data_IF_994748508617
#
_entry.id   IF_994748508617
#
_cell.length_a   1.000
_cell.length_b   1.000
_cell.length_c   1.000
_cell.angle_alpha   90.00
_cell.angle_beta   90.00
_cell.angle_gamma   90.00
#
_symmetry.space_group_name_H-M   'P 1'
#
loop_
_entity.id
_entity.type
_entity.pdbx_description
1 polymer ?
#
# COMPACT_ATOMS: atom_id res chain seq x y z
N UNK A 1 0.84 -40.28 1.43
CA UNK A 1 0.08 -39.60 0.32
C UNK A 1 -1.17 -39.03 0.80
N UNK A 2 -0.98 -38.44 -0.88
CA UNK A 2 -1.77 -37.18 -1.59
C UNK A 2 -1.72 -35.90 -1.25
N UNK A 3 -1.08 -34.72 -1.98
CA UNK A 3 -1.53 -34.52 -3.00
C UNK A 3 -2.58 -33.18 -2.55
N UNK A 4 -2.41 -32.25 -3.43
CA UNK A 4 -1.48 -31.25 -4.85
C UNK A 4 -2.41 -29.90 -4.28
N UNK A 5 -0.78 -29.13 -4.49
CA UNK A 5 -1.16 -27.93 -6.14
C UNK A 5 -1.87 -26.78 -5.72
N UNK A 6 -1.48 -25.29 -6.07
CA UNK A 6 -2.34 -24.27 -6.63
C UNK A 6 -3.24 -23.23 -6.63
N UNK A 7 -2.67 -22.73 -6.02
CA UNK A 7 -2.99 -21.13 -6.00
C UNK A 7 -2.43 -20.39 -7.50
N UNK A 8 -3.17 -19.69 -8.13
CA UNK A 8 -2.97 -19.20 -9.29
C UNK A 8 -3.84 -18.11 -9.93
N UNK A 9 -3.62 -16.73 -9.40
CA UNK A 9 -3.42 -15.45 -10.06
C UNK A 9 -4.93 -14.77 -10.54
N UNK A 10 -4.74 -13.42 -10.80
CA UNK A 10 -5.66 -12.40 -10.37
C UNK A 10 -6.99 -11.28 -11.04
N UNK A 11 -6.44 -10.05 -11.13
CA UNK A 11 -6.69 -9.21 -11.59
C UNK A 11 -8.48 -8.76 -11.60
N UNK A 12 -8.55 -7.39 -10.80
CA UNK A 12 -9.49 -6.61 -11.31
C UNK A 12 -8.90 -5.02 -11.34
N UNK A 13 -8.06 -4.84 -12.73
CA UNK A 13 -7.35 -3.27 -12.75
C UNK A 13 -7.89 -2.09 -12.27
N UNK A 14 -7.40 -1.47 -11.79
CA UNK A 14 -6.73 -0.33 -11.11
C UNK A 14 -6.87 1.29 -11.71
N UNK A 15 -7.54 0.83 -13.08
CA UNK A 15 -8.14 1.79 -14.02
C UNK A 15 -8.94 2.54 -13.98
N UNK A 16 -9.52 3.39 -12.98
CA UNK A 16 -10.46 4.26 -12.74
C UNK A 16 -10.19 5.06 -11.50
N UNK A 17 -9.46 5.59 -10.60
CA UNK A 17 -8.80 6.45 -9.67
C UNK A 17 -8.87 8.17 -10.60
N UNK A 18 -9.87 8.91 -10.39
CA UNK A 18 -9.69 10.51 -10.22
C UNK A 18 -10.02 11.22 -11.65
N UNK A 19 -11.42 11.13 -11.12
CA UNK A 19 -11.97 12.35 -11.98
C UNK A 19 -13.33 12.97 -11.31
N UNK A 20 -13.00 13.09 -9.87
CA UNK A 20 -14.29 13.79 -9.28
C UNK A 20 -14.25 14.80 -7.90
N UNK A 21 -14.92 15.66 -8.70
CA UNK A 21 -14.60 17.18 -7.48
C UNK A 21 -14.47 16.85 -5.64
N UNK A 22 -14.61 17.55 -4.85
CA UNK A 22 -15.00 17.52 -3.65
C UNK A 22 -16.07 17.29 -3.34
N UNK A 23 -16.60 15.75 -2.96
CA UNK A 23 -17.55 15.28 -2.41
C UNK A 23 -18.16 16.47 -1.52
N UNK A 24 -19.58 16.35 -1.04
CA UNK A 24 -20.05 17.40 -0.21
C UNK A 24 -20.08 16.64 0.96
N UNK A 25 -19.58 17.04 2.06
CA UNK A 25 -19.59 16.36 3.67
C UNK A 25 -21.47 15.16 3.71
N UNK A 26 -20.72 13.81 3.37
CA UNK A 26 -22.18 13.00 3.19
C UNK A 26 -22.77 13.16 4.79
N UNK A 27 -23.47 13.58 5.22
CA UNK A 27 -24.07 13.57 6.97
C UNK A 27 -24.16 11.58 7.01
N UNK A 28 -22.98 10.82 7.58
CA UNK A 28 -23.06 9.83 7.86
C UNK A 28 -24.26 9.36 8.12
N UNK A 29 -24.43 8.08 7.73
CA UNK A 29 -26.23 7.20 7.43
C UNK A 29 -26.43 7.19 8.89
N UNK A 30 -25.27 7.00 9.82
CA UNK A 30 -25.52 6.76 10.82
C UNK A 30 -26.23 8.18 11.77
N UNK A 31 -26.08 9.10 11.23
CA UNK A 31 -26.75 10.46 11.55
C UNK A 31 -28.42 10.41 11.21
N UNK A 32 -28.79 9.87 9.89
CA UNK A 32 -30.00 9.93 9.64
C UNK A 32 -31.01 8.76 10.34
N UNK A 33 -30.45 7.87 10.69
CA UNK A 33 -30.80 6.55 11.90
C UNK A 33 -30.95 6.91 13.08
N UNK A 34 -29.92 7.70 13.51
CA UNK A 34 -30.14 8.50 15.15
C UNK A 34 -31.51 9.58 15.19
N UNK A 35 -31.72 10.02 14.02
CA UNK A 35 -32.77 11.24 13.52
C UNK A 35 -34.09 10.35 13.75
N UNK A 36 -34.33 9.24 12.99
CA UNK A 36 -35.07 8.46 12.92
C UNK A 36 -36.06 8.00 14.71
N UNK A 37 -34.69 7.75 15.20
CA UNK A 37 -34.60 6.79 16.63
C UNK A 37 -35.12 8.05 18.02
N UNK A 38 -34.91 8.69 17.69
CA UNK A 38 -35.03 9.94 18.37
C UNK A 38 -36.69 10.50 18.40
N UNK A 39 -37.47 10.52 17.15
CA UNK A 39 -38.48 10.49 16.45
C UNK A 39 -39.67 9.84 17.23
N UNK A 40 -39.24 8.47 17.18
CA UNK A 40 -40.09 7.42 17.69
C UNK A 40 -40.26 7.42 19.10
N UNK A 41 -38.91 7.92 19.74
CA UNK A 41 -39.26 7.55 21.17
C UNK A 41 -40.18 8.59 21.67
N UNK A 42 -39.92 9.79 20.80
CA UNK A 42 -40.80 11.01 21.09
C UNK A 42 -42.51 10.66 21.07
N UNK A 43 -42.81 9.90 19.70
CA UNK A 43 -44.17 9.19 19.05
C UNK A 43 -44.66 8.27 20.82
N UNK A 44 -43.71 7.97 21.01
CA UNK A 44 -44.27 6.88 22.61
C UNK A 44 -44.43 7.28 23.64
N UNK A 45 -43.73 8.38 24.21
CA UNK A 45 -44.05 9.48 24.86
C UNK A 45 -45.28 9.94 25.08
N UNK A 46 -45.60 10.59 24.09
CA UNK A 46 -47.10 10.97 22.92
C UNK A 46 -47.97 10.12 23.45
N UNK A 47 -47.69 8.92 23.21
CA UNK A 47 -49.03 7.76 23.00
C UNK A 47 -49.56 7.34 24.61
N UNK A 48 -48.13 7.17 25.27
CA UNK A 48 -47.92 7.08 26.96
C UNK A 48 -48.67 7.93 27.80
N UNK A 49 -48.37 9.53 26.98
CA UNK A 49 -49.22 10.78 28.22
C UNK A 49 -50.89 10.34 28.05
N UNK A 50 -51.52 10.34 26.73
CA UNK A 50 -52.49 10.22 26.22
C UNK A 50 -53.16 9.04 26.99
N UNK A 51 -52.99 7.81 27.28
CA UNK A 51 -53.16 6.70 27.46
C UNK A 51 -53.53 7.18 29.30
N UNK A 52 -52.40 7.81 29.78
CA UNK A 52 -52.57 8.28 31.33
C UNK A 52 -53.66 9.07 31.64
N UNK A 53 -54.11 9.99 30.64
CA UNK A 53 -54.76 11.09 30.76
C UNK A 53 -55.87 10.33 30.76
N UNK A 54 -56.18 9.23 29.87
CA UNK A 54 -57.35 8.30 29.89
C UNK A 54 -57.70 7.26 30.87
N UNK A 55 -57.15 7.18 31.83
CA UNK A 55 -56.83 6.01 32.58
C UNK A 55 -57.66 7.20 33.58
N UNK A 56 -56.54 8.47 33.80
CA UNK A 56 -57.54 9.72 35.11
C UNK A 56 -58.86 9.87 34.52
N UNK A 57 -58.89 9.87 33.64
CA UNK A 57 -60.52 9.97 33.34
C UNK A 57 -61.32 9.41 33.85
N UNK A 58 -61.12 7.77 33.29
CA UNK A 58 -61.90 7.48 33.53
C UNK A 58 -62.29 6.43 35.01
N UNK A 59 -61.12 6.68 35.84
CA UNK A 59 -60.99 6.99 37.15
C UNK A 59 -61.86 7.90 37.46
N UNK A 60 -61.80 9.07 37.16
CA UNK A 60 -62.65 10.36 37.58
C UNK A 60 -64.05 9.39 37.27
N UNK A 61 -64.60 9.25 36.02
CA UNK A 61 -66.02 8.61 36.00
C UNK A 61 -65.96 7.88 36.98
N UNK A 62 -65.71 6.99 36.94
CA UNK A 62 -66.00 5.88 38.12
C UNK A 62 -66.38 5.89 39.37
N UNK A 63 -65.54 7.05 39.66
CA UNK A 63 -66.14 7.46 41.19
C UNK A 63 -67.43 7.91 40.87
N UNK A 64 -67.84 8.36 39.83
CA UNK A 64 -69.70 9.36 39.97
C UNK A 64 -70.67 8.46 39.44
N UNK A 65 -70.32 7.44 38.17
CA UNK A 65 -71.55 6.52 37.86
C UNK A 65 -71.29 4.81 38.44
N UNK A 66 -72.30 4.44 38.83
CA UNK A 66 -71.98 2.96 39.46
C UNK A 66 -72.43 2.38 38.36
N UNK A 67 -71.81 2.33 36.44
CA UNK A 67 -72.10 1.30 35.71
C UNK A 67 -71.02 0.59 35.34
N UNK A 68 -70.48 -0.58 36.52
CA UNK A 68 -69.18 -1.16 36.24
C UNK A 68 -69.23 -2.34 34.85
N UNK A 69 -70.09 -2.48 33.88
CA UNK A 69 -69.57 -3.18 32.50
C UNK A 69 -68.99 -2.44 31.48
N UNK A 70 -69.26 -1.36 31.63
CA UNK A 70 -68.59 0.05 30.40
C UNK A 70 -66.66 0.47 31.28
N UNK A 71 -67.06 0.25 32.40
CA UNK A 71 -65.80 0.47 32.84
C UNK A 71 -64.59 -0.58 32.41
N UNK A 72 -65.12 -2.06 32.73
CA UNK A 72 -64.16 -3.21 32.49
C UNK A 72 -63.99 -2.83 30.97
N UNK A 73 -65.11 -2.83 29.95
CA UNK A 73 -64.52 -2.96 28.74
C UNK A 73 -63.09 -2.05 28.06
N UNK A 74 -63.47 -0.53 29.19
CA UNK A 74 -62.83 0.64 28.89
C UNK A 74 -60.62 0.07 29.45
N UNK A 75 -60.97 -0.71 30.89
CA UNK A 75 -59.88 -1.35 31.21
C UNK A 75 -59.58 -2.06 30.44
N UNK A 76 -60.09 -3.22 29.86
CA UNK A 76 -59.60 -4.30 28.17
C UNK A 76 -59.06 -3.25 27.55
N UNK A 77 -59.62 -2.87 26.96
CA UNK A 77 -58.94 -2.15 25.56
C UNK A 77 -58.09 -1.25 25.70
N UNK A 78 -57.99 -0.03 27.32
CA UNK A 78 -56.43 0.16 27.63
C UNK A 78 -55.54 -0.98 28.10
N UNK A 79 -55.36 -2.07 28.35
CA UNK A 79 -55.30 -3.36 29.23
C UNK A 79 -54.10 -3.62 27.44
N UNK A 80 -55.25 -3.93 25.91
CA UNK A 80 -54.80 -4.01 25.18
C UNK A 80 -53.42 -2.75 23.80
N UNK A 81 -54.04 -1.89 24.76
CA UNK A 81 -53.02 -1.05 23.98
C UNK A 81 -51.88 -0.99 24.83
N UNK A 82 -52.01 -0.85 26.00
CA UNK A 82 -50.39 -0.88 26.58
C UNK A 82 -49.76 -2.51 26.41
N UNK A 83 -50.12 -3.20 25.68
CA UNK A 83 -49.87 -4.77 25.18
C UNK A 83 -48.98 -4.61 24.35
N UNK A 84 -50.04 -3.69 23.18
CA UNK A 84 -49.40 -3.29 21.90
C UNK A 84 -48.40 -2.29 21.91
N UNK A 85 -48.12 -1.35 22.56
CA UNK A 85 -46.79 -0.61 22.45
C UNK A 85 -45.71 -1.21 23.45
N UNK A 86 -45.93 -2.17 24.16
CA UNK A 86 -44.81 -3.02 24.86
C UNK A 86 -44.19 -3.93 23.75
N UNK A 87 -45.10 -4.52 22.95
CA UNK A 87 -44.92 -5.09 21.71
C UNK A 87 -43.47 -4.66 20.98
N UNK A 88 -44.08 -3.54 20.47
CA UNK A 88 -43.25 -2.24 19.81
C UNK A 88 -42.22 -1.69 20.58
N UNK A 89 -41.94 -1.39 21.67
CA UNK A 89 -40.91 -0.95 22.19
C UNK A 89 -39.87 -2.88 22.48
N UNK A 90 -40.09 -3.83 22.59
CA UNK A 90 -39.53 -5.25 22.14
C UNK A 90 -38.71 -5.35 21.11
N UNK A 91 -39.64 -5.14 19.81
CA UNK A 91 -39.61 -4.92 19.04
C UNK A 91 -37.96 -4.05 18.30
N UNK A 92 -38.48 -3.07 18.73
CA UNK A 92 -37.35 -1.75 18.31
C UNK A 92 -36.24 -2.13 19.46
N UNK A 93 -36.11 -2.45 20.55
CA UNK A 93 -34.89 -2.52 21.57
C UNK A 93 -34.21 -3.55 20.78
N UNK A 94 -34.62 -5.07 20.55
CA UNK A 94 -34.12 -6.24 19.74
C UNK A 94 -33.52 -5.84 17.88
N UNK A 95 -33.83 -4.81 17.30
CA UNK A 95 -33.32 -3.68 16.31
C UNK A 95 -32.00 -2.89 16.71
N UNK A 96 -31.86 -2.52 17.99
CA UNK A 96 -30.50 -1.42 18.33
C UNK A 96 -29.87 -2.41 18.83
N UNK A 97 -29.88 -3.64 19.44
CA UNK A 97 -28.60 -5.09 19.78
C UNK A 97 -28.14 -5.56 18.92
N UNK A 98 -29.14 -5.35 17.81
CA UNK A 98 -28.11 -5.72 16.42
C UNK A 98 -27.54 -4.90 15.87
N UNK A 99 -27.68 -3.77 15.99
CA UNK A 99 -27.28 -2.59 15.08
C UNK A 99 -25.93 -2.12 15.74
N UNK A 100 -25.92 -2.29 17.42
CA UNK A 100 -25.00 -2.20 17.93
C UNK A 100 -24.10 -3.21 17.63
N UNK A 101 -24.19 -4.62 17.74
CA UNK A 101 -23.40 -5.58 17.13
C UNK A 101 -22.58 -5.29 15.66
N UNK A 102 -23.42 -5.00 15.10
CA UNK A 102 -23.19 -4.38 13.45
C UNK A 102 -22.07 -3.10 13.89
N UNK A 103 -22.30 -1.85 14.54
CA UNK A 103 -21.83 -1.33 15.10
C UNK A 103 -20.22 -1.43 15.79
N UNK A 104 -20.27 -2.32 16.49
CA UNK A 104 -19.05 -3.05 17.26
C UNK A 104 -18.15 -3.99 16.43
N UNK A 105 -19.10 -4.42 14.85
CA UNK A 105 -17.97 -5.00 13.96
C UNK A 105 -17.62 -3.95 13.03
N UNK A 106 -18.46 -2.85 12.46
CA UNK A 106 -17.45 -1.66 11.91
C UNK A 106 -16.08 -1.85 12.72
N UNK A 107 -16.46 -1.05 14.00
CA UNK A 107 -15.41 -0.50 14.62
C UNK A 107 -13.78 -1.60 14.84
N UNK A 108 -13.98 -3.11 14.88
CA UNK A 108 -13.39 -3.41 14.50
C UNK A 108 -12.47 -3.78 13.40
N UNK A 109 -13.45 -3.40 12.25
CA UNK A 109 -13.06 -3.78 10.59
C UNK A 109 -12.06 -2.31 10.02
N UNK A 110 -12.10 -1.63 11.03
CA UNK A 110 -11.61 0.40 10.68
C UNK A 110 -10.80 -0.04 11.70
N UNK A 111 -10.57 -0.72 12.98
CA UNK A 111 -9.17 -0.31 13.55
C UNK A 111 -8.52 -2.00 12.91
N UNK A 112 -9.04 -2.90 12.27
CA UNK A 112 -7.77 -3.67 11.83
C UNK A 112 -7.73 -3.22 10.50
N UNK A 113 -8.36 -2.35 9.08
CA UNK A 113 -7.77 -1.65 8.41
C UNK A 113 -6.63 -0.28 8.80
N UNK A 114 -6.58 0.29 10.05
CA UNK A 114 -5.73 0.76 10.29
C UNK A 114 -4.11 0.21 10.44
N UNK A 115 -4.77 -0.73 11.57
CA UNK A 115 -3.74 -1.59 11.54
C UNK A 115 -2.39 -1.74 10.15
N UNK A 116 -3.73 -2.48 9.13
CA UNK A 116 -2.93 -2.88 8.05
C UNK A 116 -2.21 -1.50 7.79
N UNK A 117 -2.65 -0.53 7.36
CA UNK A 117 -2.18 0.79 7.18
C UNK A 117 -0.50 0.51 7.82
N UNK A 118 -0.62 1.38 9.14
CA UNK A 118 0.53 1.11 10.09
C UNK A 118 1.59 0.06 9.61
N UNK A 119 1.05 -1.35 9.88
CA UNK A 119 1.86 -2.35 8.99
C UNK A 119 2.85 -2.36 7.85
N UNK A 120 2.14 -1.31 6.68
CA UNK A 120 2.67 -1.06 5.14
C UNK A 120 3.76 -0.37 5.64
N UNK A 121 3.31 0.84 6.39
CA UNK A 121 4.24 1.61 6.86
C UNK A 121 5.42 1.36 7.37
N UNK A 122 4.83 0.58 8.72
CA UNK A 122 6.35 -0.26 9.34
C UNK A 122 7.18 -0.81 8.26
N UNK A 123 6.80 -1.70 7.62
CA UNK A 123 7.65 -2.44 6.48
C UNK A 123 8.14 -1.86 5.09
N UNK A 124 7.56 -0.72 4.94
CA UNK A 124 8.03 0.03 3.87
C UNK A 124 9.02 0.93 4.45
N UNK A 125 8.79 1.38 5.88
CA UNK A 125 10.00 2.50 6.80
C UNK A 125 11.11 1.18 7.03
N UNK A 126 11.16 -0.18 7.28
CA UNK A 126 11.86 -0.94 7.62
C UNK A 126 12.79 -1.65 6.37
N UNK A 127 12.41 -1.88 4.96
CA UNK A 127 12.77 -2.18 3.60
C UNK A 127 13.79 -0.81 3.23
N UNK A 128 13.38 0.34 3.43
CA UNK A 128 14.39 1.21 2.90
C UNK A 128 15.16 2.17 4.18
N UNK A 129 15.47 1.22 5.18
CA UNK A 129 16.58 1.60 6.03
C UNK A 129 18.41 1.76 5.64
N UNK A 130 19.05 2.78 6.14
CA UNK A 130 20.27 2.74 5.83
C UNK A 130 20.92 1.36 6.75
N UNK A 131 22.31 0.81 5.77
CA UNK A 131 23.12 -0.32 6.68
C UNK A 131 24.35 0.77 7.29
N UNK A 132 24.07 -0.35 8.20
CA UNK A 132 26.06 0.02 8.92
C UNK A 132 26.62 -0.43 8.46
N UNK A 133 27.89 0.21 7.63
CA UNK A 133 28.95 -0.26 7.51
C UNK A 133 30.12 0.37 7.19
N UNK A 134 31.56 0.01 7.88
CA UNK A 134 32.36 0.63 7.91
C UNK A 134 32.68 1.79 6.91
N UNK A 135 33.15 2.80 6.55
CA UNK A 135 33.72 3.42 5.35
C UNK A 135 34.81 2.64 5.30
N UNK A 136 36.00 2.39 6.00
CA UNK A 136 37.31 1.74 5.58
C UNK A 136 37.11 0.30 4.92
N UNK A 137 35.77 -0.24 5.10
CA UNK A 137 35.17 -1.80 4.06
C UNK A 137 35.15 -1.03 2.82
N UNK A 138 34.97 0.11 2.16
CA UNK A 138 34.42 0.27 1.09
C UNK A 138 35.02 1.25 0.36
N UNK A 139 35.01 0.82 -0.82
CA UNK A 139 35.98 1.93 -2.53
C UNK A 139 34.79 1.80 -3.56
N UNK A 140 35.17 3.15 -4.17
CA UNK A 140 34.11 3.81 -5.10
C UNK A 140 33.60 2.75 -5.74
N UNK A 141 32.10 3.00 -6.31
CA UNK A 141 31.78 1.81 -7.33
C UNK A 141 31.13 1.04 -7.00
N UNK A 142 30.37 0.43 -8.08
CA UNK A 142 29.35 -0.60 -8.26
C UNK A 142 30.30 -1.94 -8.19
N UNK A 143 29.33 -3.34 -8.48
CA UNK A 143 29.92 -4.24 -9.06
C UNK A 143 29.17 -4.52 -10.25
N UNK A 144 29.46 -4.88 -11.12
CA UNK A 144 28.42 -4.83 -12.76
C UNK A 144 29.07 -6.30 -12.72
N UNK A 145 27.67 -7.04 -13.06
CA UNK A 145 27.60 -8.32 -13.54
C UNK A 145 27.05 -8.53 -15.00
N UNK A 146 27.42 -8.90 -16.24
CA UNK A 146 27.50 -9.08 -17.15
C UNK A 146 26.77 -10.32 -17.61
N UNK A 147 25.78 -10.43 -18.64
CA UNK A 147 25.03 -11.68 -19.27
C UNK A 147 24.57 -11.40 -20.80
N UNK A 148 24.62 -12.32 -21.04
CA UNK A 148 24.58 -12.89 -22.90
C UNK A 148 22.93 -13.33 -22.52
N UNK A 149 22.04 -13.22 -21.62
CA UNK A 149 20.53 -13.53 -21.62
C UNK A 149 20.06 -12.57 -21.13
N UNK A 150 18.62 -11.97 -21.46
CA UNK A 150 17.79 -10.93 -21.33
C UNK A 150 16.92 -11.31 -20.21
N UNK A 151 17.19 -12.47 -20.31
CA UNK A 151 15.92 -12.87 -18.87
C UNK A 151 16.40 -13.37 -17.77
N UNK A 152 17.56 -13.10 -17.56
CA UNK A 152 18.69 -13.31 -15.98
C UNK A 152 17.16 -11.64 -15.26
N UNK A 153 17.15 -10.89 -15.82
CA UNK A 153 16.36 -10.27 -14.89
C UNK A 153 14.78 -10.59 -14.24
N UNK A 154 14.61 -11.11 -13.52
CA UNK A 154 13.75 -11.69 -12.83
C UNK A 154 13.18 -10.74 -11.41
N UNK A 155 12.17 -9.79 -11.12
CA UNK A 155 11.80 -9.10 -10.02
C UNK A 155 11.72 -10.14 -8.94
N UNK A 156 12.85 -10.69 -7.80
CA UNK A 156 12.81 -11.27 -6.93
C UNK A 156 13.98 -12.14 -6.24
N UNK A 157 15.64 -11.95 -6.50
CA UNK A 157 16.17 -12.45 -6.64
C UNK A 157 16.78 -10.87 -5.68
N UNK A 158 17.88 -10.63 -4.42
CA UNK A 158 18.33 -10.01 -3.88
C UNK A 158 20.00 -10.46 -4.66
N UNK A 159 20.06 -11.10 -5.24
CA UNK A 159 21.69 -11.81 -5.60
C UNK A 159 22.21 -11.56 -6.82
N UNK A 160 22.92 -11.34 -6.99
CA UNK A 160 23.49 -11.58 -8.98
C UNK A 160 23.93 -12.84 -8.92
N UNK A 161 23.14 -13.25 -10.46
CA UNK A 161 22.91 -14.60 -10.78
C UNK A 161 23.91 -15.55 -11.12
N UNK A 162 24.10 -16.73 -10.99
CA UNK A 162 25.48 -17.67 -10.88
C UNK A 162 25.86 -17.70 -12.48
N UNK A 163 27.00 -17.31 -12.51
CA UNK A 163 27.84 -17.09 -13.91
C UNK A 163 27.69 -15.95 -15.13
N UNK A 164 27.96 -15.05 -14.31
CA UNK A 164 27.95 -13.72 -15.45
C UNK A 164 29.41 -13.69 -16.41
N UNK A 165 29.04 -13.94 -17.46
CA UNK A 165 30.13 -13.84 -18.60
C UNK A 165 31.22 -12.44 -18.35
N UNK A 166 31.07 -11.42 -17.51
CA UNK A 166 31.85 -10.57 -17.13
C UNK A 166 31.48 -10.13 -16.02
N UNK A 167 32.26 -10.29 -14.74
CA UNK A 167 32.32 -9.13 -13.83
C UNK A 167 32.95 -8.24 -13.60
N UNK A 168 32.52 -6.76 -13.11
CA UNK A 168 33.72 -5.69 -12.86
C UNK A 168 33.56 -4.82 -12.48
N UNK A 169 34.20 -3.78 -12.25
CA UNK A 169 34.15 -2.44 -11.25
C UNK A 169 33.25 -1.12 -12.42
N UNK A 170 32.31 -1.03 -11.64
CA UNK A 170 31.48 0.42 -12.65
C UNK A 170 31.76 1.45 -11.89
N UNK A 171 31.95 2.36 -12.43
CA UNK A 171 31.92 3.90 -11.90
C UNK A 171 30.57 4.60 -11.81
N UNK A 172 29.45 3.94 -13.14
CA UNK A 172 28.51 4.93 -13.19
C UNK A 172 27.36 3.74 -13.71
N UNK A 173 26.21 3.81 -13.27
CA UNK A 173 25.05 2.71 -13.82
C UNK A 173 24.69 4.07 -15.30
N UNK A 174 25.20 3.00 -16.20
CA UNK A 174 25.06 3.70 -17.58
C UNK A 174 25.30 2.70 -18.31
N UNK A 175 25.28 2.48 -19.90
CA UNK A 175 25.08 1.18 -20.24
C UNK A 175 26.09 0.25 -20.76
N UNK A 176 27.85 0.52 -19.95
CA UNK A 176 28.98 0.31 -20.05
C UNK A 176 29.31 -0.76 -18.23
N UNK A 177 29.98 -2.06 -19.02
CA UNK A 177 30.27 -2.35 -20.56
C UNK A 177 28.86 -3.45 -21.01
N UNK A 178 29.10 -3.38 -22.07
CA UNK A 178 27.94 -4.53 -22.59
C UNK A 178 28.95 -5.51 -23.92
N UNK A 179 27.63 -7.06 -23.73
CA UNK A 179 28.55 -7.97 -24.67
C UNK A 179 27.69 -7.75 -26.16
N UNK A 180 26.87 -6.71 -26.59
CA UNK A 180 26.44 -6.78 -27.87
C UNK A 180 25.20 -5.47 -28.07
N UNK A 181 24.78 -5.55 -29.18
CA UNK A 181 23.65 -4.52 -29.45
C UNK A 181 22.09 -5.33 -28.27
N UNK A 182 21.88 -6.56 -28.40
CA UNK A 182 20.90 -7.18 -27.88
C UNK A 182 21.16 -8.19 -27.51
N UNK A 183 20.31 -8.59 -26.25
CA UNK A 183 20.66 -9.90 -25.93
C UNK A 183 21.02 -10.16 -24.78
N UNK A 184 21.17 -9.22 -24.06
CA UNK A 184 22.15 -8.74 -22.74
C UNK A 184 21.47 -8.42 -21.33
N UNK A 185 21.63 -8.68 -20.39
CA UNK A 185 21.47 -8.26 -19.29
C UNK A 185 22.92 -7.48 -18.48
N UNK A 186 22.43 -6.05 -17.68
CA UNK A 186 23.62 -5.49 -16.89
C UNK A 186 22.70 -5.56 -15.70
N UNK A 187 23.78 -5.93 -14.40
CA UNK A 187 23.27 -5.83 -13.33
C UNK A 187 24.24 -4.94 -12.32
N UNK A 188 24.15 -4.28 -11.73
CA UNK A 188 24.92 -3.25 -10.90
C UNK A 188 24.46 -3.28 -9.55
N UNK A 189 25.62 -3.45 -8.52
CA UNK A 189 24.89 -3.35 -7.20
C UNK A 189 26.10 -3.17 -6.40
N UNK A 190 25.92 -2.83 -5.31
CA UNK A 190 26.68 -1.86 -4.35
C UNK A 190 26.00 -1.38 -3.35
N UNK A 191 26.53 -0.32 -2.64
CA UNK A 191 25.78 0.93 -2.08
C UNK A 191 25.51 1.86 -2.59
N UNK A 192 24.85 3.04 -2.17
CA UNK A 192 24.32 4.33 -2.57
C UNK A 192 24.23 5.01 -1.22
N UNK A 193 25.44 6.08 -1.10
CA UNK A 193 25.59 7.04 -0.04
C UNK A 193 24.80 8.02 -0.11
N UNK A 194 23.77 8.29 0.91
CA UNK A 194 23.25 9.67 1.20
C UNK A 194 23.89 10.20 2.27
N UNK A 195 24.28 11.58 1.94
CA UNK A 195 25.03 12.73 2.46
C UNK A 195 24.23 13.33 3.50
N UNK A 196 22.70 13.79 3.21
CA UNK A 196 21.97 14.69 3.77
C UNK A 196 20.61 14.08 3.57
N UNK A 197 19.54 13.83 5.02
CA UNK A 197 18.22 13.34 4.91
C UNK A 197 17.60 14.20 4.21
N UNK A 198 16.49 13.40 3.35
CA UNK A 198 15.88 14.52 2.30
C UNK A 198 15.17 14.00 1.34
N UNK A 199 13.88 13.90 0.43
CA UNK A 199 13.03 13.72 -0.28
C UNK A 199 13.62 13.03 -2.05
N UNK A 200 14.29 12.28 -2.07
CA UNK A 200 15.00 11.83 -3.13
C UNK A 200 14.04 11.42 -4.85
N UNK A 201 13.75 11.51 -5.57
CA UNK A 201 13.42 11.09 -6.77
C UNK A 201 14.51 10.85 -7.62
N UNK A 202 14.10 9.69 -7.77
CA UNK A 202 15.08 8.56 -8.49
C UNK A 202 14.15 8.42 -9.87
N UNK A 203 14.72 8.73 -10.96
CA UNK A 203 13.90 8.08 -12.02
C UNK A 203 15.03 6.92 -13.22
N UNK A 204 14.59 6.26 -13.33
CA UNK A 204 14.99 5.12 -14.42
C UNK A 204 14.25 5.40 -16.08
N UNK A 205 15.17 5.72 -16.59
CA UNK A 205 14.75 5.80 -18.71
C UNK A 205 15.51 4.73 -19.46
N UNK A 206 14.72 3.36 -19.99
CA UNK A 206 15.28 2.84 -20.32
C UNK A 206 14.92 1.90 -21.67
N UNK A 207 15.52 1.18 -22.37
CA UNK A 207 15.19 0.79 -23.57
C UNK A 207 16.00 -0.88 -23.77
N UNK A 208 15.85 -1.37 -23.44
CA UNK A 208 13.93 -2.26 -23.12
C UNK A 208 14.34 -1.93 -21.34
N UNK A 209 14.06 -2.80 -20.31
CA UNK A 209 13.41 -2.42 -19.46
C UNK A 209 14.52 -2.50 -18.15
N UNK A 210 14.19 -2.15 -17.31
CA UNK A 210 15.17 -1.86 -16.10
C UNK A 210 14.57 -1.65 -14.91
N UNK A 211 15.35 -2.07 -13.55
CA UNK A 211 14.81 -2.36 -12.31
C UNK A 211 15.56 -1.51 -11.21
N UNK A 212 15.23 -0.25 -10.40
CA UNK A 212 15.73 -0.19 -8.83
C UNK A 212 15.75 -0.54 -8.14
N UNK A 213 16.69 -1.13 -7.15
CA UNK A 213 16.04 -1.53 -5.59
C UNK A 213 17.08 -0.59 -4.61
N UNK A 214 16.37 -0.34 -3.61
CA UNK A 214 17.00 0.33 -2.85
C UNK A 214 16.69 -0.18 -1.38
N UNK A 215 17.69 -1.01 -0.50
CA UNK A 215 17.68 -1.21 0.80
C UNK A 215 16.90 -2.65 0.24
N UNK A 216 15.86 -3.24 0.82
CA UNK A 216 15.73 -4.68 0.41
C UNK A 216 14.54 -4.67 -0.59
N UNK A 217 13.96 -4.00 -0.74
CA UNK A 217 12.99 -3.66 -2.17
C UNK A 217 12.83 -2.90 -3.18
N UNK A 218 12.44 -3.54 -4.10
CA UNK A 218 11.97 -2.52 -5.90
C UNK A 218 11.58 -1.54 -5.01
N UNK A 219 11.99 -0.46 -5.68
CA UNK A 219 11.74 0.77 -5.95
C UNK A 219 11.22 1.31 -7.18
N UNK A 220 11.62 1.06 -8.20
CA UNK A 220 10.91 1.44 -9.65
C UNK A 220 11.33 -0.35 -10.93
N UNK A 221 9.93 -0.37 -11.02
CA UNK A 221 9.78 -1.85 -11.67
C UNK A 221 9.34 -0.68 -13.46
N UNK A 222 10.27 -0.44 -14.51
CA UNK A 222 9.99 -0.31 -15.62
C UNK A 222 10.83 -1.71 -16.30
N UNK A 223 10.04 -2.97 -16.27
CA UNK A 223 9.88 -4.09 -16.78
C UNK A 223 9.39 -4.07 -18.03
N UNK A 224 9.72 -4.99 -19.01
CA UNK A 224 8.68 -5.48 -20.01
C UNK A 224 9.86 -5.22 -21.47
N UNK A 225 8.95 -5.64 -22.41
CA UNK A 225 10.37 -4.96 -23.82
C UNK A 225 9.65 -3.81 -24.85
N UNK A 226 10.11 -2.83 -25.00
CA UNK A 226 9.86 -1.81 -25.27
C UNK A 226 10.85 -0.52 -25.28
N UNK A 227 10.68 0.35 -26.24
CA UNK A 227 11.72 1.30 -26.40
C UNK A 227 11.96 2.15 -25.35
N UNK A 228 12.48 3.78 -25.33
CA UNK A 228 12.93 4.40 -24.44
C UNK A 228 11.68 4.80 -23.91
N UNK A 229 11.57 4.00 -22.34
CA UNK A 229 10.58 4.02 -21.25
C UNK A 229 11.31 5.15 -20.03
N UNK A 230 10.19 6.04 -19.52
CA UNK A 230 11.13 6.38 -18.03
C UNK A 230 9.94 6.37 -16.88
N UNK A 231 10.21 5.98 -15.71
CA UNK A 231 9.74 5.91 -14.67
C UNK A 231 10.62 6.83 -13.79
N UNK A 232 9.63 6.79 -12.29
CA UNK A 232 9.84 7.63 -11.39
C UNK A 232 9.57 7.31 -10.19
N UNK A 233 9.82 7.56 -8.95
CA UNK A 233 9.61 6.89 -7.39
C UNK A 233 10.34 8.44 -6.62
N UNK A 234 9.30 8.59 -5.54
CA UNK A 234 9.94 9.83 -4.27
C UNK A 234 10.33 8.49 -3.50
N UNK A 235 11.36 8.74 -2.98
CA UNK A 235 11.65 7.96 -1.60
C UNK A 235 12.44 9.17 -0.61
N UNK A 236 11.82 9.30 0.49
CA UNK A 236 12.58 10.20 1.62
C UNK A 236 13.37 9.02 2.50
N UNK A 237 15.01 9.44 2.01
CA UNK A 237 16.41 8.90 2.85
C UNK A 237 16.60 9.73 3.64
N UNK A 238 17.03 8.64 4.93
CA UNK A 238 18.07 9.27 6.16
C UNK A 238 19.66 9.11 5.63
N UNK A 239 20.32 9.64 6.19
CA UNK A 239 21.85 9.59 6.61
C UNK A 239 22.26 8.06 6.31
N UNK A 240 23.22 8.19 5.06
CA UNK A 240 23.73 6.26 5.10
C UNK A 240 24.24 5.39 3.99
N UNK A 241 24.35 4.62 4.09
CA UNK A 241 24.92 4.26 3.08
C UNK A 241 23.63 2.38 2.81
N UNK A 242 23.00 2.88 1.80
CA UNK A 242 21.74 2.07 1.43
C UNK A 242 22.39 0.96 0.30
N UNK A 243 22.10 -0.53 0.47
CA UNK A 243 22.23 -1.26 -0.60
C UNK A 243 21.49 -1.01 -1.68
N UNK A 244 22.08 -0.74 -3.24
CA UNK A 244 21.92 -0.32 -3.90
C UNK A 244 21.49 -1.47 -5.38
N UNK A 245 20.73 -2.21 -6.06
CA UNK A 245 20.71 -2.68 -7.41
C UNK A 245 20.22 -2.12 -8.35
N UNK A 246 20.91 -2.09 -9.31
CA UNK A 246 20.08 -1.36 -10.55
C UNK A 246 20.13 -2.76 -11.90
N UNK A 247 18.87 -3.26 -12.26
CA UNK A 247 19.28 -4.30 -13.20
C UNK A 247 18.34 -3.55 -14.43
N UNK A 248 19.29 -4.06 -15.51
CA UNK A 248 18.53 -3.40 -17.09
C UNK A 248 19.07 -4.92 -17.82
N UNK A 249 17.91 -4.82 -19.07
CA UNK A 249 18.33 -5.83 -20.11
C UNK A 249 17.91 -5.19 -21.69
N UNK A 250 18.39 -5.79 -22.51
CA UNK A 250 18.07 -5.41 -23.59
C UNK A 250 17.78 -7.13 -24.32
N UNK A 251 16.44 -6.77 -24.46
CA UNK A 251 15.81 -7.81 -25.47
C UNK A 251 16.74 -7.61 -27.12
N UNK A 252 15.75 -6.60 -27.55
CA UNK A 252 16.23 -6.60 -29.47
C UNK A 252 16.11 -4.80 -29.73
N UNK A 253 16.32 -4.38 -30.88
CA UNK A 253 16.35 -2.94 -31.52
C UNK A 253 17.10 -1.82 -30.39
N UNK A 254 16.67 -0.72 -30.58
CA UNK A 254 17.59 0.32 -29.46
C UNK A 254 17.74 -0.07 -28.55
N UNK A 255 18.72 0.64 -28.30
CA UNK A 255 19.14 0.39 -26.67
C UNK A 255 19.33 2.12 -26.17
N UNK A 256 19.01 2.27 -24.32
CA UNK A 256 19.37 2.84 -23.82
C UNK A 256 18.97 2.59 -21.95
N UNK A 257 19.86 2.91 -21.32
CA UNK A 257 20.09 3.21 -19.94
C UNK A 257 20.36 4.92 -19.40
N UNK A 258 19.37 5.26 -18.61
CA UNK A 258 19.42 6.43 -17.87
C UNK A 258 19.32 6.32 -17.07
N UNK A 259 20.30 6.96 -15.22
CA UNK A 259 19.53 6.53 -14.00
C UNK A 259 19.86 8.30 -13.84
N UNK A 260 18.74 8.74 -13.33
CA UNK A 260 18.90 10.34 -12.75
C UNK A 260 17.70 10.43 -11.37
N UNK A 261 18.97 11.53 -10.58
CA UNK A 261 17.84 11.98 -9.46
C UNK A 261 18.37 12.97 -8.72
N UNK A 262 16.75 13.99 -7.90
CA UNK A 262 16.88 15.04 -7.54
C UNK A 262 16.63 15.10 -6.17
N UNK A 263 17.18 15.83 -5.02
CA UNK A 263 16.83 16.14 -3.77
C UNK A 263 15.77 17.55 -3.50
N UNK A 264 15.08 16.88 -2.65
CA UNK A 264 14.16 18.18 -2.37
C UNK A 264 13.83 19.11 -3.38
N UNK A 265 13.19 18.39 -4.50
CA UNK A 265 12.44 19.15 -5.35
C UNK A 265 13.35 19.60 -6.29
N UNK A 266 15.12 19.90 -6.19
CA UNK A 266 15.92 20.49 -7.08
C UNK A 266 16.01 20.19 -8.28
N UNK A 267 16.76 20.70 -9.25
CA UNK A 267 17.18 20.06 -10.42
C UNK A 267 17.64 18.67 -10.57
N UNK A 268 16.73 17.90 -11.26
CA UNK A 268 17.19 16.50 -12.02
C UNK A 268 18.77 16.31 -12.47
N UNK A 269 19.82 15.62 -12.44
CA UNK A 269 20.70 15.16 -12.77
C UNK A 269 20.97 13.71 -12.86
N UNK A 270 22.15 13.32 -13.68
CA UNK A 270 22.72 11.88 -13.81
C UNK A 270 23.03 11.58 -12.09
N UNK A 271 22.83 10.22 -12.07
CA UNK A 271 23.35 10.04 -10.48
C UNK A 271 25.06 10.00 -10.33
N UNK A 272 25.13 10.82 -9.53
CA UNK A 272 27.00 10.85 -9.71
C UNK A 272 27.59 9.83 -9.26
N UNK A 273 28.75 9.20 -10.06
CA UNK A 273 29.24 8.11 -9.57
C UNK A 273 29.89 8.20 -8.15
N UNK A 274 30.50 9.63 -7.53
CA UNK A 274 30.96 9.42 -6.06
C UNK A 274 30.38 9.19 -5.03
N UNK A 275 28.86 9.03 -5.11
CA UNK A 275 27.49 8.55 -4.26
C UNK A 275 27.90 6.67 -4.38
N UNK A 276 28.47 6.31 -5.50
CA UNK A 276 28.42 4.64 -5.22
C UNK A 276 29.61 3.98 -4.59
N UNK A 277 29.43 2.83 -4.38
CA UNK A 277 30.69 2.16 -3.40
C UNK A 277 29.89 0.30 -3.70
N UNK A 278 31.10 0.05 -2.83
CA UNK A 278 30.97 -1.80 -2.78
C UNK A 278 32.06 -1.95 -1.81
N UNK A 279 31.63 -2.97 -1.32
CA UNK A 279 32.84 -3.76 -0.48
C UNK A 279 34.01 -4.04 -1.01
N UNK A 280 35.36 -3.47 -0.61
CA UNK A 280 36.74 -3.61 -0.65
C UNK A 280 36.39 -4.97 -1.15
N UNK A 281 36.09 -6.18 -0.22
CA UNK A 281 36.47 -7.52 -0.43
C UNK A 281 35.58 -7.94 -1.48
N UNK A 282 34.90 -7.49 -1.92
CA UNK A 282 34.15 -8.18 -3.38
C UNK A 282 34.23 -7.53 -4.63
N UNK A 283 35.20 -5.58 -4.70
CA UNK A 283 35.96 -5.83 -5.74
C UNK A 283 37.14 -6.26 -6.07
N UNK A 284 37.58 -6.58 -4.82
CA UNK A 284 39.16 -7.58 -5.06
C UNK A 284 38.50 -9.60 -6.06
N UNK A 285 37.41 -8.92 -6.10
CA UNK A 285 37.08 -10.33 -6.76
C UNK A 285 36.85 -10.17 -8.53
N UNK A 286 36.48 -9.05 -8.63
CA UNK A 286 36.27 -8.39 -10.47
C UNK A 286 37.65 -8.33 -11.53
N UNK A 287 37.22 -8.58 -12.36
CA UNK A 287 38.52 -8.42 -13.49
C UNK A 287 38.21 -6.86 -14.23
N UNK A 288 39.31 -6.86 -14.69
CA UNK A 288 39.75 -5.45 -15.13
C UNK A 288 38.78 -5.78 -16.72
N UNK A 289 38.07 -4.40 -16.73
CA UNK A 289 37.31 -4.28 -18.37
C UNK A 289 38.57 -4.50 -19.36
N UNK A 290 40.02 -4.28 -19.43
CA UNK A 290 40.64 -4.38 -20.44
C UNK A 290 40.69 -6.27 -20.10
N UNK A 291 40.56 -7.17 -19.82
CA UNK A 291 40.82 -8.20 -20.18
C UNK A 291 39.34 -8.60 -20.51
N UNK A 292 38.42 -8.32 -20.51
CA UNK A 292 36.76 -8.61 -21.09
C UNK A 292 37.14 -8.22 -21.96
N UNK A 293 37.01 -7.27 -23.02
CA UNK A 293 37.51 -6.72 -23.98
C UNK A 293 38.49 -7.52 -24.84
N UNK A 294 39.50 -7.96 -24.21
CA UNK A 294 40.67 -9.12 -25.41
C UNK A 294 39.97 -9.70 -25.19
N UNK A 295 39.61 -10.36 -24.25
CA UNK A 295 38.66 -12.00 -24.58
C UNK A 295 37.51 -12.09 -25.38
N UNK A 296 37.17 -10.25 -26.01
CA UNK A 296 35.72 -10.32 -27.21
C UNK A 296 34.34 -10.70 -26.31
N UNK A 297 34.39 -10.21 -24.44
CA UNK A 297 33.36 -10.85 -23.90
C UNK A 297 32.58 -9.36 -24.12
N UNK A 298 33.25 -8.85 -23.54
CA UNK A 298 32.20 -6.90 -23.50
C UNK A 298 33.23 -6.29 -24.78
N UNK A 299 32.21 -5.23 -25.28
CA UNK A 299 32.56 -4.51 -26.48
C UNK A 299 33.27 -2.80 -25.32
#
# INVERSE_FOLDING_TARGET
MHHLHSALIPSLCFACLLAADPAPVVQSPIAAELAKQEAAIADWTTKVATIRDEIQAAQTKAENDRGIPDLLAKIEAINKQVADIRSEILLTLAKLERDKGLHDMVAKIEAANQRIVDLKVQVRSEAFKPVAIPAASLDSGLICAVYNDPNVVQPNTATISANPIYLGKALAVDMEPRPGEENYTLDFQGYLKIESKGSYKFALNSDDGSFLYIGAALLIDNGGMHGMQRKEEILTLDVGYYPIRVQFYQGGGGAGLEFTWSKDGGEEKPLPGSVLYSLTSELAKVKPIAEAKAAGLVK
#
